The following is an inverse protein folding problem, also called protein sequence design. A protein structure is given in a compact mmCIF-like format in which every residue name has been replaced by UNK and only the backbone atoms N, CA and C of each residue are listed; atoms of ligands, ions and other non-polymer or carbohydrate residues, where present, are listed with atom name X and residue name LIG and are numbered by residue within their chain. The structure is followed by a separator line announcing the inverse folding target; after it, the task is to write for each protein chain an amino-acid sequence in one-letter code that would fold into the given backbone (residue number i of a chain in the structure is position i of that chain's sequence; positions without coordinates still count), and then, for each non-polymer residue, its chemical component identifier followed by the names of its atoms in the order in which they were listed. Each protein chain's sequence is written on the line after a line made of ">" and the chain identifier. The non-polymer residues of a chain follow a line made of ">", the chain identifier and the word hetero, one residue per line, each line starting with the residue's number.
data_IF_893883212706
#
_entry.id   IF_893883212706
#
_cell.length_a   1.000
_cell.length_b   1.000
_cell.length_c   1.000
_cell.angle_alpha   90.00
_cell.angle_beta   90.00
_cell.angle_gamma   90.00
#
_symmetry.space_group_name_H-M   'P 1'
#
loop_
_entity.id
_entity.type
_entity.pdbx_description
1 polymer ?
#
# COMPACT_ATOMS: atom_id res chain seq x y z
N UNK A 1 14.69 -10.66 -25.06
CA UNK A 1 13.33 -9.82 -25.13
C UNK A 1 12.52 -10.19 -23.60
N UNK A 2 13.49 -10.67 -22.72
CA UNK A 2 13.10 -11.21 -21.08
C UNK A 2 12.33 -9.43 -20.32
N UNK A 3 13.49 -8.42 -19.82
CA UNK A 3 13.37 -7.43 -18.87
C UNK A 3 12.57 -6.81 -19.28
N UNK A 4 11.82 -6.37 -20.52
CA UNK A 4 10.73 -5.60 -21.05
C UNK A 4 9.38 -6.10 -20.09
N UNK A 5 9.06 -7.14 -19.95
CA UNK A 5 8.16 -7.73 -19.40
C UNK A 5 7.83 -7.43 -17.90
N UNK A 6 8.98 -8.18 -17.74
CA UNK A 6 8.78 -8.30 -15.89
C UNK A 6 8.76 -6.50 -15.20
N UNK A 7 9.57 -5.22 -15.95
CA UNK A 7 9.58 -3.94 -16.07
C UNK A 7 7.97 -3.71 -16.12
N UNK A 8 7.30 -4.07 -17.27
CA UNK A 8 5.93 -3.64 -17.54
C UNK A 8 4.82 -3.87 -16.18
N UNK A 9 5.38 -5.36 -15.75
CA UNK A 9 4.15 -6.09 -14.99
C UNK A 9 4.10 -5.53 -13.60
N UNK A 10 5.42 -4.91 -12.85
CA UNK A 10 6.06 -4.22 -12.05
C UNK A 10 5.16 -2.62 -11.94
N UNK A 11 5.41 -2.15 -12.68
CA UNK A 11 4.71 -0.46 -13.01
C UNK A 11 3.04 -0.65 -13.18
N UNK A 12 2.26 -2.04 -13.45
CA UNK A 12 0.96 -2.11 -13.50
C UNK A 12 0.86 -2.55 -11.84
N UNK A 13 1.62 -3.11 -11.53
CA UNK A 13 1.22 -3.14 -10.20
C UNK A 13 1.24 -2.31 -9.03
N UNK A 14 2.43 -1.71 -9.16
CA UNK A 14 2.44 -0.46 -8.26
C UNK A 14 0.85 0.06 -8.46
N UNK A 15 0.82 0.57 -9.86
CA UNK A 15 -0.75 1.74 -10.35
C UNK A 15 -1.70 1.16 -9.83
N UNK A 16 -2.16 0.04 -9.88
CA UNK A 16 -2.84 -1.09 -9.03
C UNK A 16 -3.00 -1.27 -7.89
N UNK A 17 -1.74 -1.42 -6.96
CA UNK A 17 -2.04 -1.51 -5.62
C UNK A 17 -2.82 -0.29 -4.95
N UNK A 18 -2.67 0.74 -5.02
CA UNK A 18 -3.60 2.17 -4.12
C UNK A 18 -4.75 1.60 -4.34
N UNK A 19 -5.58 1.31 -5.61
CA UNK A 19 -6.96 0.75 -6.42
C UNK A 19 -6.80 -0.06 -5.44
N UNK A 20 -6.30 -1.76 -5.71
CA UNK A 20 -6.53 -3.00 -5.06
C UNK A 20 -7.06 -2.59 -3.45
N UNK A 21 -5.78 -2.02 -2.58
CA UNK A 21 -5.83 -2.29 -1.41
C UNK A 21 -6.75 -1.17 -0.59
N UNK A 22 -7.47 -0.03 -1.33
CA UNK A 22 -8.29 0.36 -0.58
C UNK A 22 -9.82 0.19 -0.90
N UNK A 23 -9.41 -0.78 -2.27
CA UNK A 23 -11.19 -1.92 -2.25
C UNK A 23 -11.04 -3.07 -1.32
N UNK A 24 -10.22 -3.61 -0.87
CA UNK A 24 -9.62 -4.51 -0.13
C UNK A 24 -9.73 -4.20 1.55
N UNK A 25 -8.92 -3.56 1.88
CA UNK A 25 -9.00 -2.87 3.35
C UNK A 25 -10.28 -1.79 3.52
N UNK A 26 -10.96 -1.18 2.33
CA UNK A 26 -11.84 -0.35 2.63
C UNK A 26 -11.02 0.91 3.17
N UNK A 27 -11.58 2.42 2.94
CA UNK A 27 -11.40 3.65 2.97
C UNK A 27 -11.86 3.62 4.60
N UNK A 28 -12.51 2.84 5.27
CA UNK A 28 -12.69 2.97 6.53
C UNK A 28 -11.83 2.84 7.58
N UNK A 29 -10.96 1.88 7.30
CA UNK A 29 -9.70 1.16 8.12
C UNK A 29 -8.58 2.16 7.73
N UNK A 30 -8.26 2.80 6.39
CA UNK A 30 -7.69 4.35 6.58
C UNK A 30 -7.98 5.48 7.36
N UNK A 31 -8.96 5.61 7.56
CA UNK A 31 -9.53 6.75 8.05
C UNK A 31 -10.07 6.72 9.75
N UNK A 32 -10.79 5.48 10.06
CA UNK A 32 -10.97 5.52 11.25
C UNK A 32 -10.01 4.57 11.94
N UNK A 33 -9.07 3.53 11.45
CA UNK A 33 -8.06 2.16 11.81
C UNK A 33 -6.72 3.41 11.76
N UNK A 34 -5.98 3.49 10.46
CA UNK A 34 -5.17 4.62 10.56
C UNK A 34 -5.15 6.01 11.09
N UNK A 35 -6.81 6.46 11.61
CA UNK A 35 -6.91 8.01 11.21
C UNK A 35 -6.07 8.96 10.07
N UNK A 36 -6.01 8.48 8.90
CA UNK A 36 -5.60 9.06 7.99
C UNK A 36 -6.69 9.79 7.12
N UNK A 37 -6.94 11.20 6.93
CA UNK A 37 -7.71 11.65 5.99
C UNK A 37 -7.81 10.62 4.58
N UNK A 38 -8.87 10.55 3.88
CA UNK A 38 -9.33 9.88 2.50
C UNK A 38 -8.21 10.81 1.52
N UNK A 39 -7.86 11.76 1.62
CA UNK A 39 -6.83 12.99 0.87
C UNK A 39 -5.36 12.24 0.81
N UNK A 40 -5.00 11.95 2.51
CA UNK A 40 -3.84 11.61 2.56
C UNK A 40 -3.65 10.14 2.46
N UNK A 41 -4.82 9.14 2.18
CA UNK A 41 -4.45 7.90 1.63
C UNK A 41 -3.51 7.54 0.72
N UNK A 42 -3.58 8.39 -0.35
CA UNK A 42 -2.96 8.04 -1.43
C UNK A 42 -0.90 8.37 -1.22
N UNK A 43 -1.25 9.74 -0.11
CA UNK A 43 0.35 9.97 0.33
C UNK A 43 0.76 8.96 0.90
N UNK A 44 0.22 8.66 2.22
CA UNK A 44 0.29 7.54 2.99
C UNK A 44 0.77 5.96 2.09
N UNK A 45 -0.18 5.55 0.90
CA UNK A 45 0.18 4.34 0.50
C UNK A 45 1.55 4.70 -0.24
N UNK A 46 1.81 5.31 -0.64
CA UNK A 46 3.08 6.14 -1.32
C UNK A 46 4.51 6.06 -0.69
N UNK A 47 4.13 6.46 0.67
CA UNK A 47 4.69 6.44 1.44
C UNK A 47 5.52 5.23 1.89
N UNK A 48 4.24 3.87 1.86
CA UNK A 48 4.42 2.96 1.82
C UNK A 48 4.88 2.39 1.06
N UNK A 49 4.98 2.86 -0.03
CA UNK A 49 5.63 1.92 -1.39
C UNK A 49 7.34 1.49 -1.36
N UNK A 50 7.81 2.36 -0.40
CA UNK A 50 9.47 2.43 -0.37
C UNK A 50 9.64 0.94 0.99
N UNK A 51 8.63 0.56 1.01
CA UNK A 51 9.00 -0.71 2.46
C UNK A 51 8.65 -1.88 1.81
N UNK A 52 8.94 -2.07 0.62
CA UNK A 52 8.13 -3.56 -0.50
C UNK A 52 6.82 -4.17 0.35
N UNK A 53 5.61 -3.01 0.51
CA UNK A 53 4.41 -3.44 0.64
C UNK A 53 3.88 -3.98 -0.20
N UNK A 54 3.91 -3.45 -1.80
CA UNK A 54 3.63 -4.24 -2.86
C UNK A 54 4.01 -5.54 -2.95
N UNK A 55 5.00 -6.18 -2.87
CA UNK A 55 5.72 -7.77 -3.09
C UNK A 55 4.93 -8.10 -2.05
N UNK A 56 4.97 -7.94 -1.15
CA UNK A 56 4.35 -9.24 0.25
C UNK A 56 2.71 -8.54 -0.05
N UNK A 57 2.01 -7.61 -0.41
CA UNK A 57 0.76 -7.33 -0.69
C UNK A 57 0.24 -8.60 -2.52
N UNK A 58 1.25 -8.77 -3.49
CA UNK A 58 0.64 -9.49 -4.17
C UNK A 58 1.43 -10.83 -3.73
N UNK A 59 2.15 -11.30 -2.67
CA UNK A 59 2.12 -12.76 -1.81
C UNK A 59 1.29 -13.23 -1.47
N UNK A 60 -0.33 -12.66 -1.38
CA UNK A 60 -1.39 -12.76 -1.12
C UNK A 60 -1.16 -12.77 0.98
N UNK A 61 -0.29 -12.07 1.19
CA UNK A 61 -0.28 -12.29 2.34
C UNK A 61 -0.37 -10.40 2.89
N UNK A 62 -2.16 -10.33 3.38
CA UNK A 62 -2.79 -9.40 3.18
C UNK A 62 -2.58 -8.90 5.05
N UNK A 63 -2.59 -9.89 5.59
CA UNK A 63 -2.12 -9.56 6.94
C UNK A 63 -0.95 -8.71 7.57
N UNK A 64 -0.11 -9.21 6.85
CA UNK A 64 1.48 -8.45 6.41
C UNK A 64 1.41 -7.12 6.17
N UNK A 65 0.70 -7.08 4.76
CA UNK A 65 0.47 -5.63 4.93
C UNK A 65 -0.47 -4.90 5.72
N UNK A 66 -1.42 -5.60 6.37
CA UNK A 66 -2.43 -4.46 7.52
C UNK A 66 -1.15 -4.64 8.65
N UNK A 67 -0.20 -4.98 8.82
CA UNK A 67 0.88 -5.19 9.95
C UNK A 67 1.91 -3.85 9.78
N UNK A 68 1.99 -3.70 8.43
CA UNK A 68 3.09 -3.33 7.77
C UNK A 68 2.32 -1.44 8.08
N UNK A 69 1.33 -1.27 7.14
CA UNK A 69 0.57 -0.58 7.15
C UNK A 69 0.38 0.27 8.79
N UNK A 70 0.12 -0.93 9.67
CA UNK A 70 -0.05 0.28 11.08
C UNK A 70 1.16 0.51 11.40
N UNK A 71 2.48 0.07 11.50
CA UNK A 71 3.11 0.35 12.11
C UNK A 71 3.56 1.47 11.60
N UNK A 72 3.38 1.61 10.09
CA UNK A 72 3.80 3.02 9.44
C UNK A 72 2.92 4.51 8.96
N UNK A 73 1.62 4.05 9.46
CA UNK A 73 0.78 5.32 10.20
C UNK A 73 1.58 5.62 11.41
N UNK A 74 1.86 4.92 12.55
CA UNK A 74 2.48 5.50 13.74
C UNK A 74 3.48 6.41 13.74
N UNK A 75 4.40 5.86 13.03
CA UNK A 75 6.04 6.27 11.93
C UNK A 75 5.44 7.74 11.25
N UNK A 76 4.54 7.25 10.50
CA UNK A 76 3.58 8.83 9.84
C UNK A 76 2.85 9.66 10.70
N UNK A 77 2.49 9.72 11.98
CA UNK A 77 1.76 10.55 13.18
C UNK A 77 3.03 10.94 13.88
N UNK A 78 4.43 10.27 13.94
CA UNK A 78 5.48 10.86 14.92
C UNK A 78 6.28 12.15 14.10
N UNK A 79 6.28 11.92 12.79
CA UNK A 79 6.89 13.02 12.15
C UNK A 79 6.01 14.05 11.59
#
# INVERSE_FOLDING_TARGET
>A
MIKVRKLKRELSQKKQFPIKIKKDLGIDFFTNGLNISEEKINHFLAYCEYKNIIEVYYKNNLLEVIKILLEESKTYHEL
#
